data_IF_199146600656
#
_entry.id   IF_199146600656
#
_cell.length_a   1.000
_cell.length_b   1.000
_cell.length_c   1.000
_cell.angle_alpha   90.00
_cell.angle_beta   90.00
_cell.angle_gamma   90.00
#
_symmetry.space_group_name_H-M   'P 1'
#
loop_
_entity.id
_entity.type
_entity.pdbx_description
1 polymer ?
#
# COMPACT_ATOMS: atom_id res chain seq x y z
N UNK A 1 1.65 -6.77 11.52
CA UNK A 1 3.07 -5.74 11.00
C UNK A 1 1.66 -4.60 10.15
N UNK A 2 2.32 -3.76 10.31
CA UNK A 2 2.06 -2.48 9.85
C UNK A 2 3.42 -1.96 9.19
N UNK A 3 2.73 -1.29 7.64
CA UNK A 3 3.35 -0.76 6.92
C UNK A 3 3.08 1.03 7.03
N UNK A 4 4.34 1.89 7.33
CA UNK A 4 3.80 3.43 7.72
C UNK A 4 4.87 4.06 6.38
N UNK A 5 4.20 4.91 5.71
CA UNK A 5 4.66 5.96 4.93
C UNK A 5 4.07 7.31 4.58
N UNK A 6 4.99 7.95 4.20
CA UNK A 6 4.16 9.50 3.31
C UNK A 6 4.26 9.50 2.01
N UNK A 7 3.11 10.09 1.40
CA UNK A 7 3.38 9.85 0.24
C UNK A 7 2.81 11.22 -0.20
N UNK A 8 4.24 11.86 -1.40
CA UNK A 8 3.86 13.37 -1.87
C UNK A 8 3.48 12.65 -3.23
N UNK A 9 2.03 13.70 -3.88
CA UNK A 9 1.62 13.58 -5.42
C UNK A 9 1.84 14.91 -5.95
N UNK A 10 2.78 14.65 -6.72
CA UNK A 10 2.93 16.26 -7.46
C UNK A 10 2.14 16.60 -8.74
N UNK A 11 1.50 15.50 -8.86
CA UNK A 11 0.86 15.95 -10.10
C UNK A 11 -0.31 16.39 -9.94
N UNK A 12 -1.06 17.06 -11.26
CA UNK A 12 -2.29 17.92 -10.86
C UNK A 12 -3.64 16.85 -11.31
N UNK A 13 -3.68 15.38 -10.26
CA UNK A 13 -4.07 14.54 -10.38
C UNK A 13 -4.37 14.32 -9.60
N UNK A 14 -5.76 13.49 -9.13
CA UNK A 14 -5.52 12.87 -7.76
C UNK A 14 -4.88 11.08 -7.94
N UNK A 15 -4.47 11.09 -6.93
CA UNK A 15 -3.71 9.23 -7.08
C UNK A 15 -4.63 8.66 -6.04
N UNK A 16 -5.30 7.26 -6.99
CA UNK A 16 -6.12 6.31 -6.02
C UNK A 16 -4.67 5.26 -5.95
N UNK A 17 -4.77 5.08 -4.74
CA UNK A 17 -3.59 4.15 -4.47
C UNK A 17 -4.31 2.71 -4.08
N UNK A 18 -3.87 1.49 -4.26
CA UNK A 18 -4.36 0.77 -4.27
C UNK A 18 -3.59 -0.61 -3.67
N UNK A 19 -2.59 -1.17 -2.48
CA UNK A 19 -2.32 -1.78 -2.30
C UNK A 19 -2.51 -3.33 -2.03
N UNK A 20 -2.64 -4.22 -2.15
CA UNK A 20 -2.70 -6.14 -2.28
C UNK A 20 -1.79 -6.65 -1.75
N UNK A 21 -1.73 -7.50 -1.06
CA UNK A 21 -0.86 -8.81 -0.78
C UNK A 21 -0.78 -9.47 -1.80
N UNK A 22 0.35 -10.17 -2.32
CA UNK A 22 0.25 -11.22 -3.00
C UNK A 22 1.52 -12.19 -2.40
N UNK A 23 1.19 -13.40 -3.54
CA UNK A 23 1.97 -14.95 -2.90
C UNK A 23 3.02 -14.92 -3.81
N UNK A 24 3.96 -16.04 -4.16
CA UNK A 24 5.31 -16.18 -4.95
C UNK A 24 4.37 -16.24 -6.28
N UNK A 25 3.60 -16.43 -6.60
CA UNK A 25 2.97 -16.71 -8.00
C UNK A 25 2.80 -15.30 -8.51
N UNK A 26 2.98 -14.22 -7.56
CA UNK A 26 2.37 -13.06 -8.21
C UNK A 26 0.87 -12.81 -8.27
N UNK A 27 0.05 -13.92 -7.58
CA UNK A 27 -1.62 -13.78 -7.35
C UNK A 27 -2.11 -12.98 -5.87
N UNK A 28 -3.00 -12.07 -6.40
CA UNK A 28 -3.96 -12.03 -4.55
C UNK A 28 -4.27 -12.72 -3.99
N UNK A 29 -3.67 -12.39 -2.19
CA UNK A 29 -3.90 -13.08 -1.12
C UNK A 29 -5.40 -12.56 -1.16
N UNK A 30 -6.31 -13.35 -1.66
CA UNK A 30 -7.64 -12.65 -0.90
C UNK A 30 -7.97 -12.68 0.70
N UNK A 31 -7.95 -13.52 1.24
CA UNK A 31 -7.75 -13.64 3.27
C UNK A 31 -7.17 -12.58 3.46
N UNK A 32 -6.47 -11.65 2.92
CA UNK A 32 -5.83 -10.41 3.73
C UNK A 32 -5.94 -9.15 2.76
N UNK A 33 -5.84 -8.07 3.82
CA UNK A 33 -6.82 -7.00 3.35
C UNK A 33 -6.68 -6.42 2.32
N UNK A 34 -7.41 -5.53 1.11
CA UNK A 34 -6.69 -4.53 -0.12
C UNK A 34 -6.99 -3.38 1.37
N UNK A 35 -6.18 -2.10 1.01
CA UNK A 35 -6.08 -0.87 1.34
C UNK A 35 -6.40 0.15 0.00
N UNK A 36 -7.16 0.48 -0.18
CA UNK A 36 -7.43 1.78 -1.24
C UNK A 36 -7.64 3.06 -0.54
N UNK A 37 -6.72 4.27 -1.30
CA UNK A 37 -6.81 5.11 -0.40
C UNK A 37 -6.14 6.64 -1.58
N UNK A 38 -7.00 7.27 -1.59
CA UNK A 38 -7.05 8.67 -2.25
C UNK A 38 -5.76 9.79 -2.01
N UNK A 39 -5.19 10.41 -2.44
CA UNK A 39 -4.07 11.50 -2.17
C UNK A 39 -4.13 12.21 -2.88
N UNK A 40 -4.32 13.90 -2.41
CA UNK A 40 -4.77 14.66 -3.59
C UNK A 40 -3.91 15.50 -4.32
N UNK A 41 -4.50 15.87 -5.60
CA UNK A 41 -3.17 16.70 -6.17
C UNK A 41 -2.56 17.63 -5.50
N UNK A 42 -1.39 17.74 -6.46
CA UNK A 42 -0.08 18.59 -5.52
C UNK A 42 -0.27 18.64 -3.79
N UNK A 43 -0.15 17.99 -3.39
CA UNK A 43 -0.32 17.39 -2.17
C UNK A 43 1.29 16.63 -1.78
N UNK A 44 1.81 17.14 -0.29
CA UNK A 44 2.86 16.37 0.67
C UNK A 44 2.39 16.01 1.62
N UNK A 45 3.38 14.63 2.06
CA UNK A 45 3.36 14.32 3.12
C UNK A 45 1.99 13.66 4.00
N UNK A 46 1.21 13.16 2.47
CA UNK A 46 -0.34 12.45 2.93
C UNK A 46 0.67 11.40 3.61
N UNK A 47 -0.26 10.77 5.21
CA UNK A 47 -0.19 9.94 6.03
C UNK A 47 -0.72 8.35 4.99
N UNK A 48 0.28 7.59 5.00
CA UNK A 48 -0.06 6.12 4.74
C UNK A 48 0.16 5.43 5.67
N UNK A 49 -0.66 4.26 5.70
CA UNK A 49 -0.90 3.07 6.74
C UNK A 49 -1.67 2.19 5.85
N UNK A 50 -0.74 0.65 5.97
CA UNK A 50 -1.56 -0.84 6.15
C UNK A 50 -1.02 -1.67 6.87
N UNK A 51 -1.89 -1.84 7.78
CA UNK A 51 -1.92 -3.20 8.37
C UNK A 51 -2.40 -4.41 7.56
N UNK A 52 -1.30 -5.53 7.82
CA UNK A 52 -1.40 -6.53 7.42
C UNK A 52 -2.31 -7.75 8.78
N UNK A 53 -3.34 -7.95 8.71
CA UNK A 53 -4.01 -8.73 9.79
C UNK A 53 -5.19 -10.17 8.89
N UNK A 54 -4.98 -10.82 9.94
CA UNK A 54 -6.25 -11.99 8.90
C UNK A 54 -7.38 -11.08 8.71
N UNK A 55 -8.16 -12.17 7.93
CA UNK A 55 -9.67 -11.88 8.06
C UNK A 55 -10.81 -12.43 9.07
N UNK A 56 -10.84 -11.78 9.85
CA UNK A 56 -11.97 -12.53 10.80
C UNK A 56 -12.65 -14.05 9.93
N UNK A 57 -12.71 -15.12 11.28
CA UNK A 57 -13.58 -15.99 11.01
C UNK A 57 -12.79 -16.69 9.74
N UNK A 58 -11.45 -16.55 8.95
CA UNK A 58 -10.70 -17.04 7.87
C UNK A 58 -9.80 -18.47 8.78
N UNK A 59 -9.53 -18.88 9.93
CA UNK A 59 -9.21 -19.98 11.19
C UNK A 59 -7.97 -19.64 10.68
N UNK A 60 -7.11 -19.04 9.68
CA UNK A 60 -5.64 -18.54 9.96
C UNK A 60 -4.77 -16.92 10.64
N UNK A 61 -3.99 -17.50 10.99
CA UNK A 61 -3.87 -16.59 11.34
C UNK A 61 -2.18 -15.92 10.82
N UNK A 62 -1.31 -15.16 11.29
CA UNK A 62 -0.85 -13.84 10.23
C UNK A 62 0.47 -14.77 9.98
N UNK A 63 1.10 -15.88 10.91
CA UNK A 63 2.11 -16.83 11.12
C UNK A 63 1.85 -17.95 9.85
N UNK A 64 0.31 -18.25 9.49
CA UNK A 64 0.55 -19.29 8.33
C UNK A 64 1.03 -18.38 7.21
N UNK A 65 0.38 -17.27 6.93
CA UNK A 65 0.86 -16.36 5.74
C UNK A 65 2.40 -16.15 5.36
N UNK A 66 2.90 -16.19 6.40
CA UNK A 66 4.83 -16.05 6.77
C UNK A 66 5.37 -17.42 6.23
N UNK A 67 4.99 -18.85 6.76
CA UNK A 67 5.17 -19.69 6.92
C UNK A 67 4.77 -20.56 6.05
N UNK A 68 3.81 -20.69 4.80
CA UNK A 68 2.97 -21.55 4.58
C UNK A 68 2.44 -23.12 4.80
N UNK A 69 2.05 -22.79 6.05
CA UNK A 69 1.39 -23.51 6.93
C UNK A 69 -0.32 -23.79 6.55
N UNK A 70 -0.54 -24.79 6.36
CA UNK A 70 -1.85 -25.13 6.18
C UNK A 70 -2.46 -25.05 5.13
N UNK A 71 -1.70 -25.10 3.83
CA UNK A 71 -1.98 -24.86 2.59
C UNK A 71 -1.80 -22.92 2.66
N UNK A 72 -1.46 -22.28 3.39
CA UNK A 72 -1.62 -20.73 3.00
C UNK A 72 -0.64 -20.18 2.01
N UNK A 73 -0.93 -19.43 1.06
CA UNK A 73 -0.46 -18.71 0.45
C UNK A 73 0.48 -17.88 0.72
N UNK A 74 1.78 -17.91 0.64
CA UNK A 74 3.16 -17.19 1.35
C UNK A 74 3.27 -16.03 0.70
N UNK A 75 3.39 -14.83 1.44
CA UNK A 75 3.47 -13.76 1.47
C UNK A 75 4.59 -13.08 0.80
N UNK A 76 4.74 -12.83 -0.50
CA UNK A 76 5.82 -12.29 -1.33
C UNK A 76 6.01 -11.03 -1.00
N UNK A 77 5.22 -10.54 -1.31
CA UNK A 77 5.12 -8.45 -1.53
C UNK A 77 4.10 -8.59 -1.55
N UNK A 78 3.96 -6.65 -2.21
CA UNK A 78 2.47 -6.08 -2.04
C UNK A 78 2.66 -5.80 -3.46
N UNK A 79 1.63 -5.64 -4.55
CA UNK A 79 1.41 -4.79 -5.35
C UNK A 79 0.37 -3.56 -5.16
N UNK A 80 1.38 -2.14 -6.15
CA UNK A 80 0.47 -0.93 -5.44
C UNK A 80 0.05 -0.93 -6.95
N UNK A 81 -0.78 -0.35 -7.08
CA UNK A 81 -1.57 0.20 -8.17
C UNK A 81 -2.18 1.57 -8.26
N UNK A 82 -1.43 2.38 -8.89
CA UNK A 82 -1.85 4.14 -8.58
C UNK A 82 -2.92 4.30 -9.95
N UNK A 83 -3.69 4.80 -9.75
CA UNK A 83 -4.87 5.45 -11.40
C UNK A 83 -4.89 6.80 -10.89
N UNK A 84 -4.73 7.31 -12.19
CA UNK A 84 -5.14 8.69 -12.11
C UNK A 84 -5.80 9.89 -11.75
N UNK A 85 -6.78 10.15 -11.36
CA UNK A 85 -7.90 10.73 -11.82
C UNK A 85 -8.09 12.29 -11.77
N UNK A 86 -8.75 12.62 -12.64
CA UNK A 86 -8.85 14.24 -12.89
C UNK A 86 -9.31 14.99 -11.23
N UNK A 87 -8.59 16.27 -11.08
CA UNK A 87 -9.07 16.91 -10.31
C UNK A 87 -9.77 18.54 -10.82
N UNK A 88 -11.06 18.71 -10.38
CA UNK A 88 -11.51 19.76 -10.52
C UNK A 88 -10.63 21.18 -10.46
N UNK A 89 -10.25 20.97 -9.59
CA UNK A 89 -9.02 22.60 -9.22
C UNK A 89 -8.35 22.45 -10.16
N UNK A 90 -7.39 21.72 -11.06
CA UNK A 90 -6.53 21.45 -11.78
C UNK A 90 -6.71 20.93 -13.48
N UNK A 91 -7.69 21.09 -13.84
CA UNK A 91 -8.48 20.86 -14.89
C UNK A 91 -7.81 22.02 -16.16
N UNK A 92 -7.32 21.11 -16.70
CA UNK A 92 -6.53 21.67 -18.30
C UNK A 92 -5.18 22.26 -17.77
N UNK A 93 -4.36 21.36 -16.97
CA UNK A 93 -3.11 21.55 -16.51
C UNK A 93 -2.29 19.95 -16.65
N UNK A 94 -1.18 20.85 -17.53
CA UNK A 94 -0.47 19.39 -17.68
C UNK A 94 0.31 19.12 -17.30
N UNK A 95 0.65 17.68 -17.80
CA UNK A 95 1.80 16.86 -17.20
C UNK A 95 3.12 16.98 -17.48
N UNK A 96 3.76 17.50 -16.60
CA UNK A 96 5.27 17.41 -16.57
C UNK A 96 5.83 16.15 -16.70
N UNK A 97 6.89 16.53 -17.22
CA UNK A 97 8.18 15.38 -17.48
C UNK A 97 8.76 14.77 -16.10
N UNK A 98 8.77 15.88 -14.99
CA UNK A 98 9.18 15.07 -13.79
C UNK A 98 7.90 15.23 -12.60
N UNK A 99 6.80 14.97 -12.91
CA UNK A 99 5.47 15.05 -12.45
C UNK A 99 6.13 13.47 -11.63
N UNK A 100 5.41 13.08 -10.25
CA UNK A 100 6.02 11.93 -10.15
C UNK A 100 4.44 11.78 -8.66
N UNK A 101 3.99 10.84 -8.70
CA UNK A 101 3.73 10.41 -7.27
C UNK A 101 4.82 9.06 -6.11
N UNK A 102 4.96 9.86 -4.97
CA UNK A 102 6.09 9.26 -4.80
C UNK A 102 6.14 8.61 -2.77
N UNK A 103 6.43 7.04 -2.93
CA UNK A 103 6.28 7.02 -1.19
C UNK A 103 7.40 6.69 -0.65
N UNK A 104 7.57 7.96 0.51
CA UNK A 104 8.74 7.97 1.34
C UNK A 104 8.33 7.55 2.24
N UNK A 105 9.55 7.85 3.21
CA UNK A 105 9.94 7.45 4.91
C UNK A 105 8.82 6.29 5.65
N UNK A 106 9.23 4.94 4.38
CA UNK A 106 8.30 3.89 5.02
C UNK A 106 9.28 3.21 6.31
N UNK A 107 8.69 2.55 7.18
CA UNK A 107 8.70 2.29 8.28
C UNK A 107 7.86 0.85 8.13
N UNK A 108 8.95 -0.09 8.87
CA UNK A 108 7.97 -1.33 9.24
C UNK A 108 8.01 -2.16 10.76
N UNK A 109 6.39 -1.47 10.89
CA UNK A 109 6.02 -2.09 12.25
C UNK A 109 5.40 -3.55 12.24
N UNK A 110 6.08 -4.56 13.75
CA UNK A 110 5.76 -5.91 13.98
C UNK A 110 5.32 -5.75 15.30
N UNK A 111 3.91 -6.07 15.20
CA UNK A 111 2.86 -6.21 16.49
C UNK A 111 4.44 -6.73 17.41
N UNK A 112 4.37 -5.84 19.11
CA UNK A 112 5.10 -6.18 20.23
C UNK A 112 5.97 -5.70 20.31
N UNK A 113 6.70 -4.14 19.88
CA UNK A 113 7.33 -3.25 19.82
C UNK A 113 8.64 -3.13 19.31
N UNK A 114 8.56 -4.35 18.19
CA UNK A 114 9.53 -4.10 17.38
C UNK A 114 9.23 -3.48 16.05
N UNK A 115 10.35 -2.66 15.66
CA UNK A 115 9.93 -1.55 14.42
C UNK A 115 11.42 -1.18 13.93
N UNK A 116 11.89 -1.58 12.37
CA UNK A 116 12.73 -0.81 12.31
C UNK A 116 12.35 0.06 10.76
N UNK A 117 13.27 0.97 9.95
CA UNK A 117 13.31 1.63 9.14
C UNK A 117 13.81 0.94 8.06
N UNK A 118 13.04 1.03 6.48
CA UNK A 118 13.28 -0.33 5.47
C UNK A 118 13.82 0.77 4.54
N UNK A 119 14.95 1.73 4.63
CA UNK A 119 15.33 2.70 4.04
C UNK A 119 16.29 2.05 3.00
#
# INVERSE_FOLDING_TARGET
ITVEAKIDNDAPLDAEIEVVPIDVNGRDITDLPKLTTTVSAKSKDNPFQYTLKTREGSGRNLLDFISGKNNTPVIDGIRIVCTLKANQNYVGEYLRTRTSVRMKDVRLGIKGDISYDAN
#
